data_IF_977365872153
#
_entry.id   IF_977365872153
#
_cell.length_a   1.000
_cell.length_b   1.000
_cell.length_c   1.000
_cell.angle_alpha   90.00
_cell.angle_beta   90.00
_cell.angle_gamma   90.00
#
_symmetry.space_group_name_H-M   'P 1'
#
loop_
_entity.id
_entity.type
_entity.pdbx_description
1 polymer ?
#
# COMPACT_ATOMS: atom_id res chain seq x y z
N UNK A 1 13.73 1.62 -12.50
CA UNK A 1 12.03 1.06 -12.30
C UNK A 1 11.74 0.01 -13.38
N UNK A 2 10.82 -0.93 -12.52
CA UNK A 2 10.30 -1.90 -14.03
C UNK A 2 8.99 -0.97 -14.92
N UNK A 3 8.49 -0.76 -15.72
CA UNK A 3 7.60 -0.90 -16.95
C UNK A 3 6.75 -1.62 -16.70
N UNK A 4 6.75 -2.94 -16.06
CA UNK A 4 5.63 -3.67 -15.69
C UNK A 4 5.42 -4.89 -14.79
N UNK A 5 4.71 -4.40 -14.14
CA UNK A 5 4.35 -5.43 -12.80
C UNK A 5 2.98 -6.19 -12.71
N UNK A 6 2.94 -7.24 -12.08
CA UNK A 6 1.89 -7.96 -11.68
C UNK A 6 0.86 -7.72 -11.10
N UNK A 7 0.73 -6.47 -10.65
CA UNK A 7 -0.44 -5.34 -10.22
C UNK A 7 0.22 -4.37 -9.45
N UNK A 8 -0.66 -3.26 -9.39
CA UNK A 8 -0.43 -2.31 -8.91
C UNK A 8 -1.28 -1.50 -7.83
N UNK A 9 -0.37 -1.24 -6.56
CA UNK A 9 -2.03 -0.78 -5.74
C UNK A 9 -1.64 0.99 -5.82
N UNK A 10 -2.91 1.60 -5.82
CA UNK A 10 -2.85 2.97 -6.15
C UNK A 10 -3.45 3.39 -4.60
N UNK A 11 -2.68 4.13 -3.70
CA UNK A 11 -2.92 4.81 -2.88
C UNK A 11 -2.28 4.09 -1.11
N UNK A 12 -1.08 4.89 -0.74
CA UNK A 12 -0.14 4.72 0.24
C UNK A 12 -0.96 4.99 1.54
N UNK A 13 -2.09 4.59 1.74
CA UNK A 13 -3.04 4.73 3.04
C UNK A 13 -2.59 3.15 3.79
N UNK A 14 -3.35 2.84 5.14
CA UNK A 14 -3.24 1.57 5.47
C UNK A 14 -3.66 0.34 5.18
N UNK A 15 -5.02 0.42 4.39
CA UNK A 15 -5.24 -0.46 3.24
C UNK A 15 -4.36 -0.97 1.91
N UNK A 16 -4.00 0.43 1.23
CA UNK A 16 -2.57 -0.07 0.11
C UNK A 16 -1.52 -0.58 0.54
N UNK A 17 -1.29 -0.22 1.87
CA UNK A 17 -0.22 -1.00 2.57
C UNK A 17 0.29 -2.27 3.05
N UNK A 18 -1.13 -2.22 3.50
CA UNK A 18 -1.56 -3.92 3.73
C UNK A 18 -1.62 -4.94 2.85
N UNK A 19 -2.22 -4.29 1.43
CA UNK A 19 -2.39 -4.78 0.82
C UNK A 19 -1.00 -5.57 0.18
N UNK A 20 -0.38 -4.48 -0.20
CA UNK A 20 1.22 -4.85 -1.08
C UNK A 20 1.41 -5.84 0.23
N UNK A 21 1.61 -5.24 1.50
CA UNK A 21 2.61 -6.48 2.14
C UNK A 21 1.47 -8.07 2.46
N UNK A 22 0.43 -8.26 2.25
CA UNK A 22 -0.21 -9.85 1.44
C UNK A 22 0.37 -10.06 0.57
N UNK A 23 0.14 -9.16 -0.51
CA UNK A 23 0.84 -9.69 -1.74
C UNK A 23 2.05 -10.42 -1.96
N UNK A 24 3.00 -9.39 -1.24
CA UNK A 24 4.56 -10.37 -1.17
C UNK A 24 4.75 -11.11 -0.36
N UNK A 25 3.96 -11.39 0.89
CA UNK A 25 4.28 -12.28 1.48
C UNK A 25 4.21 -13.40 1.15
N UNK A 26 3.19 -13.72 0.40
CA UNK A 26 2.43 -14.60 -0.85
C UNK A 26 3.12 -15.13 -1.60
N UNK A 27 4.50 -14.21 -1.70
CA UNK A 27 5.03 -14.77 -2.72
C UNK A 27 5.15 -13.55 -3.88
N UNK A 28 4.55 -13.21 -3.81
CA UNK A 28 4.28 -11.94 -5.26
C UNK A 28 5.47 -10.79 -5.28
N UNK A 29 6.73 -11.32 -6.55
CA UNK A 29 7.73 -10.20 -6.23
C UNK A 29 7.78 -9.11 -7.41
N UNK A 30 6.70 -9.01 -8.10
CA UNK A 30 6.55 -7.78 -9.31
C UNK A 30 4.97 -7.00 -8.96
N UNK A 31 5.26 -6.45 -7.70
CA UNK A 31 3.56 -5.89 -7.36
C UNK A 31 4.70 -4.21 -6.55
N UNK A 32 4.02 -3.18 -6.81
CA UNK A 32 4.54 -1.71 -6.53
C UNK A 32 3.36 -0.72 -5.79
N UNK A 33 3.47 -0.45 -4.79
CA UNK A 33 2.49 0.57 -4.83
C UNK A 33 2.77 1.98 -5.16
N UNK A 34 1.78 2.90 -5.69
CA UNK A 34 2.32 4.13 -6.14
C UNK A 34 0.85 5.08 -5.06
N UNK A 35 1.96 6.44 -4.42
CA UNK A 35 1.30 6.85 -3.48
C UNK A 35 1.23 8.80 -4.50
N UNK A 36 0.49 9.69 -4.36
CA UNK A 36 0.31 10.81 -4.83
C UNK A 36 1.02 11.69 -4.04
N UNK A 37 1.08 11.81 -2.90
CA UNK A 37 1.97 12.45 -1.83
C UNK A 37 3.06 11.90 -0.99
N UNK A 38 2.70 11.92 0.10
CA UNK A 38 3.89 10.74 1.01
C UNK A 38 2.65 9.67 1.90
N UNK A 39 2.98 8.69 1.94
CA UNK A 39 3.11 7.62 2.62
C UNK A 39 1.99 8.03 4.16
N UNK A 40 0.50 7.67 4.38
CA UNK A 40 -0.13 7.61 4.96
C UNK A 40 -1.11 8.95 5.10
N UNK A 41 -0.20 10.08 4.13
CA UNK A 41 -0.70 11.03 3.83
C UNK A 41 -2.71 11.62 3.63
N UNK A 42 -3.43 10.43 3.57
CA UNK A 42 -5.20 10.06 3.74
C UNK A 42 -5.24 10.07 4.92
N UNK A 43 -6.71 9.79 4.61
CA UNK A 43 -7.24 9.47 5.81
C UNK A 43 -6.54 8.43 7.55
N UNK A 44 -5.34 8.01 6.93
CA UNK A 44 -4.86 6.78 8.14
C UNK A 44 -3.95 8.01 9.08
N UNK A 45 -3.17 9.01 8.73
CA UNK A 45 -2.47 9.92 10.04
C UNK A 45 -2.90 10.18 10.83
N UNK A 46 -4.90 10.58 10.68
CA UNK A 46 -5.74 10.98 11.65
C UNK A 46 -6.32 10.27 12.19
N UNK A 47 -6.26 9.22 12.09
CA UNK A 47 -7.36 8.03 12.66
C UNK A 47 -6.80 8.34 14.13
N UNK A 48 -7.96 7.81 15.03
CA UNK A 48 -7.63 7.61 16.20
C UNK A 48 -7.01 6.11 16.63
N UNK A 49 -6.72 5.43 15.71
CA UNK A 49 -6.10 4.03 16.42
C UNK A 49 -6.95 2.92 16.66
N UNK A 50 -8.52 3.05 17.22
CA UNK A 50 -9.07 2.43 17.93
C UNK A 50 -9.35 0.79 17.25
N UNK A 51 -8.71 -0.41 17.74
CA UNK A 51 -9.33 -1.52 17.20
C UNK A 51 -9.88 -2.23 18.41
N UNK A 52 -11.09 -2.19 18.19
CA UNK A 52 -12.22 -3.04 19.26
C UNK A 52 -11.35 -4.65 19.76
#
# INVERSE_FOLDING_TARGET
MKTHYRAVVIGGGVIGASTLYHLAKMGWNDVVLVEKIEYTSGSTWHAAGLLP
#
